data_IF_418846321090
#
_entry.id   IF_418846321090
#
_cell.length_a   1.000
_cell.length_b   1.000
_cell.length_c   1.000
_cell.angle_alpha   90.00
_cell.angle_beta   90.00
_cell.angle_gamma   90.00
#
_symmetry.space_group_name_H-M   'P 1'
#
loop_
_entity.id
_entity.type
_entity.pdbx_description
1 polymer ?
#
# COMPACT_ATOMS: atom_id res chain seq x y z
N UNK A 1 4.30 28.22 -17.84
CA UNK A 1 2.64 28.14 -18.01
C UNK A 1 1.85 28.95 -17.44
N UNK A 2 1.05 29.42 -18.25
CA UNK A 2 0.15 30.68 -17.36
C UNK A 2 -1.19 30.18 -16.57
N UNK A 3 -1.56 30.92 -15.48
CA UNK A 3 -2.46 30.06 -14.70
C UNK A 3 -3.70 30.12 -15.30
N UNK A 4 -4.29 30.62 -16.53
CA UNK A 4 -5.60 30.58 -17.49
C UNK A 4 -5.37 28.70 -17.90
N UNK A 5 -4.18 28.66 -18.33
CA UNK A 5 -4.13 27.63 -18.87
C UNK A 5 -4.21 26.29 -18.25
N UNK A 6 -3.72 26.76 -16.89
CA UNK A 6 -3.87 25.58 -15.82
C UNK A 6 -5.35 25.42 -15.53
N UNK A 7 -5.91 26.35 -15.28
CA UNK A 7 -7.53 26.03 -14.91
C UNK A 7 -7.79 25.32 -16.06
N UNK A 8 -8.20 26.11 -17.43
CA UNK A 8 -8.72 25.10 -18.38
C UNK A 8 -8.25 23.72 -18.59
N UNK A 9 -7.10 23.49 -18.48
CA UNK A 9 -6.65 21.98 -18.47
C UNK A 9 -7.27 20.75 -17.17
N UNK A 10 -7.58 21.51 -15.88
CA UNK A 10 -7.52 20.82 -15.07
C UNK A 10 -9.31 20.80 -15.03
N UNK A 11 -10.25 21.71 -15.27
CA UNK A 11 -11.11 21.77 -16.13
C UNK A 11 -11.73 20.62 -16.87
N UNK A 12 -11.07 20.38 -17.79
CA UNK A 12 -10.99 19.02 -19.07
C UNK A 12 -10.96 17.77 -18.52
N UNK A 13 -9.77 17.76 -17.91
CA UNK A 13 -9.45 16.54 -16.82
C UNK A 13 -10.32 16.38 -15.92
N UNK A 14 -11.24 17.09 -15.24
CA UNK A 14 -12.35 16.82 -14.67
C UNK A 14 -13.32 16.27 -14.54
N UNK A 15 -13.85 16.91 -16.32
CA UNK A 15 -15.00 17.12 -16.91
C UNK A 15 -15.47 15.90 -17.88
N UNK A 16 -13.84 15.27 -17.91
CA UNK A 16 -13.46 13.72 -18.70
C UNK A 16 -14.45 12.60 -18.02
N UNK A 17 -15.20 11.64 -18.69
CA UNK A 17 -16.16 10.92 -17.95
C UNK A 17 -14.78 9.90 -17.28
N UNK A 18 -15.40 9.60 -15.90
CA UNK A 18 -14.50 8.27 -15.52
C UNK A 18 -14.99 7.13 -16.63
N UNK A 19 -13.83 6.55 -16.11
CA UNK A 19 -13.56 5.11 -17.53
C UNK A 19 -13.39 4.08 -15.97
N UNK A 20 -14.27 3.39 -15.30
CA UNK A 20 -13.91 2.17 -14.60
C UNK A 20 -13.17 1.03 -14.95
N UNK A 21 -12.69 0.21 -14.10
CA UNK A 21 -12.07 -0.92 -14.53
C UNK A 21 -13.22 -1.95 -14.51
N UNK A 22 -13.67 -2.87 -15.16
CA UNK A 22 -14.86 -3.73 -15.59
C UNK A 22 -15.21 -4.26 -14.39
N UNK A 23 -16.04 -4.69 -13.58
CA UNK A 23 -16.38 -5.00 -12.32
C UNK A 23 -16.06 -6.53 -12.50
N UNK A 24 -15.91 -7.42 -13.55
CA UNK A 24 -15.69 -8.44 -13.26
C UNK A 24 -14.19 -9.15 -13.08
N UNK A 25 -13.23 -7.82 -13.80
CA UNK A 25 -11.77 -7.54 -13.93
C UNK A 25 -11.29 -7.43 -12.42
N UNK A 26 -12.19 -6.43 -11.84
CA UNK A 26 -11.88 -6.49 -10.25
C UNK A 26 -12.26 -7.11 -9.39
N UNK A 27 -13.35 -8.07 -9.73
CA UNK A 27 -13.93 -9.53 -8.53
C UNK A 27 -12.82 -10.21 -8.68
N UNK A 28 -12.48 -10.79 -10.04
CA UNK A 28 -11.39 -11.74 -10.05
C UNK A 28 -10.14 -11.43 -9.19
N UNK A 29 -9.41 -9.90 -9.43
CA UNK A 29 -8.45 -9.49 -8.40
C UNK A 29 -8.79 -9.70 -7.00
N UNK A 30 -9.83 -8.86 -6.52
CA UNK A 30 -9.92 -9.04 -5.47
C UNK A 30 -10.38 -10.69 -4.64
N UNK A 31 -10.45 -11.70 -5.41
CA UNK A 31 -10.58 -13.52 -5.10
C UNK A 31 -9.40 -13.28 -4.98
N UNK A 32 -8.47 -13.24 -6.10
CA UNK A 32 -7.03 -13.46 -6.07
C UNK A 32 -6.44 -12.94 -4.97
N UNK A 33 -6.48 -11.77 -4.54
CA UNK A 33 -6.01 -11.03 -3.24
C UNK A 33 -6.58 -11.66 -2.10
N UNK A 34 -7.56 -11.59 -2.04
CA UNK A 34 -7.92 -12.21 -0.72
C UNK A 34 -7.97 -13.94 -0.65
N UNK A 35 -7.56 -14.63 -1.44
CA UNK A 35 -6.66 -16.08 -1.47
C UNK A 35 -5.28 -16.26 -1.22
N UNK A 36 -4.63 -15.26 -1.50
CA UNK A 36 -3.14 -15.28 -1.20
C UNK A 36 -2.82 -14.56 0.45
N UNK A 37 -3.51 -13.41 0.44
CA UNK A 37 -3.40 -13.25 1.98
C UNK A 37 -4.29 -13.36 3.20
N UNK A 38 -4.95 -14.56 3.35
CA UNK A 38 -5.64 -15.34 4.35
C UNK A 38 -5.48 -14.37 5.85
N UNK A 39 -4.04 -14.40 5.92
CA UNK A 39 -3.99 -14.59 7.48
C UNK A 39 -4.03 -12.36 7.53
N UNK A 40 -3.47 -12.10 7.18
CA UNK A 40 -3.82 -10.50 6.62
C UNK A 40 -4.86 -10.05 7.13
N UNK A 41 -5.87 -10.57 6.24
CA UNK A 41 -7.64 -10.47 6.29
C UNK A 41 -7.68 -11.09 7.42
N UNK A 42 -7.50 -12.18 8.25
CA UNK A 42 -7.76 -12.30 9.97
C UNK A 42 -7.29 -11.33 10.79
N UNK A 43 -6.08 -10.40 10.49
CA UNK A 43 -5.34 -10.08 11.74
C UNK A 43 -5.80 -8.65 11.64
N UNK A 44 -6.58 -7.99 10.56
CA UNK A 44 -7.27 -7.17 10.14
C UNK A 44 -8.86 -6.76 10.68
N UNK A 45 -9.40 -8.06 10.46
CA UNK A 45 -10.96 -8.27 11.44
C UNK A 45 -10.21 -7.89 13.15
N UNK A 46 -9.26 -8.98 13.27
CA UNK A 46 -8.96 -8.60 14.84
C UNK A 46 -8.38 -7.18 15.26
N UNK A 47 -7.96 -6.33 14.36
CA UNK A 47 -7.44 -5.06 14.65
C UNK A 47 -8.53 -4.17 14.74
N UNK A 48 -9.88 -4.46 14.43
CA UNK A 48 -11.06 -3.53 14.10
C UNK A 48 -11.45 -3.51 15.46
N UNK A 49 -11.49 -4.68 16.40
CA UNK A 49 -11.91 -4.87 17.33
C UNK A 49 -11.17 -3.55 18.76
N UNK A 50 -10.08 -3.42 18.09
CA UNK A 50 -9.18 -2.22 19.33
C UNK A 50 -8.62 -1.23 18.69
N UNK A 51 -8.78 -1.15 17.31
CA UNK A 51 -8.17 0.08 15.87
C UNK A 51 -9.63 0.39 15.51
N UNK A 52 -9.76 1.97 15.44
CA UNK A 52 -10.51 2.54 14.57
C UNK A 52 -10.42 2.46 12.85
N UNK A 53 -11.36 1.19 12.36
CA UNK A 53 -11.19 1.21 10.90
C UNK A 53 -9.89 -0.15 10.77
N UNK A 54 -9.76 -0.71 11.74
CA UNK A 54 -8.30 -1.42 11.97
C UNK A 54 -6.87 -1.12 11.12
N UNK A 55 -6.99 -0.05 11.25
CA UNK A 55 -5.25 0.72 10.75
C UNK A 55 -5.10 2.14 11.81
N UNK A 56 -4.16 2.20 11.55
CA UNK A 56 -3.40 3.33 12.58
C UNK A 56 -3.11 4.69 11.63
N UNK A 57 -2.78 4.04 10.75
CA UNK A 57 -2.18 5.57 9.25
C UNK A 57 -3.07 5.56 8.22
N UNK A 58 -3.63 6.51 7.83
CA UNK A 58 -4.55 7.18 6.79
C UNK A 58 -4.40 7.03 5.31
N UNK A 59 -2.81 6.45 5.32
CA UNK A 59 -2.42 6.40 3.63
C UNK A 59 -2.64 4.58 3.18
N UNK A 60 -3.24 3.94 4.14
CA UNK A 60 -3.47 2.30 4.56
C UNK A 60 -4.75 2.06 2.95
N UNK A 61 -3.95 1.09 1.95
CA UNK A 61 -5.31 0.61 1.16
C UNK A 61 -6.33 -0.04 1.96
N UNK A 62 -7.46 0.02 2.28
CA UNK A 62 -8.50 -0.01 2.73
C UNK A 62 -9.30 -1.26 2.39
N UNK A 63 -9.52 -1.48 0.92
CA UNK A 63 -10.25 -1.93 -0.07
C UNK A 63 -9.26 -3.23 -0.80
N UNK A 64 -9.30 -4.96 -0.57
CA UNK A 64 -10.40 -5.04 -0.10
C UNK A 64 -10.21 -5.47 1.65
N UNK A 65 -8.90 -5.34 2.06
CA UNK A 65 -8.26 -5.45 2.92
C UNK A 65 -6.54 -4.77 2.93
N UNK A 66 -6.14 -3.87 4.07
CA UNK A 66 -4.25 -3.85 3.81
C UNK A 66 -3.87 -5.48 4.01
N UNK A 67 -2.81 -5.59 3.26
CA UNK A 67 -1.77 -6.81 3.74
C UNK A 67 -1.10 -6.19 5.12
N UNK A 68 -0.87 -7.01 5.62
CA UNK A 68 0.01 -6.73 7.16
C UNK A 68 1.47 -7.55 7.01
N UNK A 69 2.34 -6.68 6.77
CA UNK A 69 3.91 -6.48 6.26
C UNK A 69 4.59 -7.41 8.03
N UNK A 70 5.33 -8.30 7.44
CA UNK A 70 6.18 -9.19 8.63
C UNK A 70 7.74 -8.76 9.02
N UNK A 71 8.19 -8.65 7.49
CA UNK A 71 9.55 -7.73 7.65
C UNK A 71 9.97 -7.00 6.19
N UNK A 72 11.17 -6.88 6.05
CA UNK A 72 12.08 -6.50 4.77
C UNK A 72 13.38 -6.65 4.92
N UNK A 73 13.72 -6.56 3.87
CA UNK A 73 15.31 -6.84 3.33
C UNK A 73 15.51 -6.10 2.33
N UNK A 74 16.44 -5.38 2.03
CA UNK A 74 16.99 -4.13 1.56
C UNK A 74 15.92 -3.52 0.36
N UNK A 75 15.70 -4.04 -0.84
CA UNK A 75 14.51 -3.34 -1.35
C UNK A 75 13.13 -3.88 -1.55
N UNK A 76 13.12 -5.45 -0.79
CA UNK A 76 12.35 -6.49 -0.44
C UNK A 76 11.10 -6.00 0.76
N UNK A 77 10.10 -6.66 0.36
CA UNK A 77 9.32 -6.60 1.74
C UNK A 77 8.57 -7.91 1.32
N UNK A 78 8.28 -8.47 2.94
CA UNK A 78 7.26 -9.98 2.96
C UNK A 78 6.01 -9.38 3.88
N UNK A 79 5.04 -9.95 3.83
CA UNK A 79 3.91 -10.08 4.26
C UNK A 79 3.96 -11.47 5.21
N UNK A 80 2.78 -11.23 6.55
CA UNK A 80 2.97 -12.62 7.27
C UNK A 80 1.99 -13.58 6.20
N UNK A 81 1.86 -13.70 5.25
CA UNK A 81 0.99 -14.65 4.39
C UNK A 81 2.53 -15.34 3.36
N UNK A 82 3.53 -14.84 3.21
CA UNK A 82 4.72 -14.73 2.80
C UNK A 82 4.75 -14.74 1.64
N UNK A 83 4.00 -13.19 1.24
CA UNK A 83 4.21 -13.10 -0.34
C UNK A 83 5.53 -12.18 -0.55
N UNK A 84 6.31 -11.97 -1.27
CA UNK A 84 7.64 -11.38 -1.71
C UNK A 84 7.07 -10.36 -2.29
N UNK A 85 7.40 -8.47 -2.29
CA UNK A 85 7.12 -7.49 -2.88
C UNK A 85 8.33 -6.73 -3.21
N UNK A 86 8.47 -6.09 -4.40
CA UNK A 86 9.44 -5.00 -4.29
C UNK A 86 9.04 -3.73 -4.27
N UNK A 87 9.78 -3.12 -2.95
CA UNK A 87 9.43 -1.86 -2.16
C UNK A 87 9.55 -0.65 -2.88
N UNK A 88 8.48 -0.05 -3.76
CA UNK A 88 8.95 1.08 -4.87
C UNK A 88 7.99 2.13 -3.64
N UNK A 89 7.68 2.19 -2.48
CA UNK A 89 6.84 3.07 -1.60
C UNK A 89 7.98 3.65 -0.65
N UNK A 90 9.10 2.58 -0.33
CA UNK A 90 10.06 2.64 0.70
C UNK A 90 9.37 4.03 2.01
N UNK A 91 8.73 3.87 2.39
CA UNK A 91 7.66 4.82 3.58
C UNK A 91 8.09 6.41 2.87
N UNK A 92 7.71 6.46 1.81
CA UNK A 92 8.00 7.57 0.79
C UNK A 92 8.80 8.64 0.96
N UNK A 93 10.34 7.92 0.83
CA UNK A 93 11.72 7.82 0.84
C UNK A 93 12.50 8.03 2.08
N UNK A 94 11.98 7.41 3.54
CA UNK A 94 12.70 7.63 4.96
C UNK A 94 13.42 6.11 4.65
N UNK A 95 13.18 5.63 4.05
CA UNK A 95 13.80 4.09 3.74
C UNK A 95 14.82 4.13 2.44
N UNK A 96 15.53 4.93 1.74
CA UNK A 96 15.79 5.60 0.72
C UNK A 96 17.25 4.34 0.66
N UNK A 97 17.85 3.61 1.83
CA UNK A 97 18.73 2.84 1.66
C UNK A 97 18.80 1.71 1.90
N UNK A 98 17.00 1.57 1.72
CA UNK A 98 16.80 0.04 2.00
C UNK A 98 15.86 -0.80 3.23
N UNK A 99 15.44 -1.38 3.41
CA UNK A 99 15.12 -2.40 5.11
C UNK A 99 16.40 -2.89 5.32
N UNK A 100 16.85 -2.88 6.51
CA UNK A 100 17.78 -3.34 7.60
C UNK A 100 18.93 -3.22 6.78
N UNK A 101 19.30 -1.92 6.49
CA UNK A 101 20.68 -1.41 6.15
C UNK A 101 21.42 -1.26 7.00
N UNK A 102 22.44 -2.46 6.72
CA UNK A 102 23.08 -2.91 7.83
C UNK A 102 24.15 -2.02 8.86
N UNK A 103 24.96 -1.01 8.02
CA UNK A 103 25.64 -0.05 8.74
C UNK A 103 25.12 0.79 9.07
N UNK A 104 23.79 1.05 9.25
CA UNK A 104 22.54 2.11 10.33
C UNK A 104 22.55 0.96 11.19
N UNK A 105 21.92 -0.26 11.03
CA UNK A 105 21.80 -1.02 12.05
C UNK A 105 22.68 -1.24 13.38
N UNK A 106 23.91 -1.79 12.63
CA UNK A 106 25.02 -1.94 13.64
C UNK A 106 25.40 -0.42 14.51
N UNK A 107 25.05 0.12 13.89
CA UNK A 107 25.22 1.48 14.26
C UNK A 107 24.19 2.14 15.63
N UNK A 108 23.03 1.44 15.27
CA UNK A 108 21.91 2.14 16.46
C UNK A 108 22.07 0.54 17.54
N UNK A 109 22.73 -0.21 17.37
CA UNK A 109 22.82 -1.51 18.23
C UNK A 109 23.98 -1.29 19.36
N UNK A 110 24.98 -0.12 19.07
CA UNK A 110 26.27 -0.09 19.46
C UNK A 110 25.15 0.94 20.85
#
# INVERSE_FOLDING_TARGET
MEYEEIIKRKKKIVDSPLHPLPEETVGKLVKEFTQKNKKSQQLFEEAKTCLTEGVQHNLSPMFPFPPAMDHGEGYKLYDIDGNEYIDYLMCGAPIILGHHFKPLDDKIAE
#
